data_IF_598590134675
#
_entry.id   IF_598590134675
#
_cell.length_a   1.000
_cell.length_b   1.000
_cell.length_c   1.000
_cell.angle_alpha   90.00
_cell.angle_beta   90.00
_cell.angle_gamma   90.00
#
_symmetry.space_group_name_H-M   'P 1'
#
loop_
_entity.id
_entity.type
_entity.pdbx_description
1 polymer ?
#
# COMPACT_ATOMS: atom_id res chain seq x y z
N UNK A 1 -1.23 -20.61 8.86
CA UNK A 1 -1.47 -19.01 9.15
C UNK A 1 -0.03 -18.65 8.57
N UNK A 2 1.10 -18.82 9.03
CA UNK A 2 2.79 -18.18 8.86
C UNK A 2 3.11 -18.32 7.74
N UNK A 3 3.11 -19.32 7.12
CA UNK A 3 3.18 -19.80 5.96
C UNK A 3 2.65 -19.25 4.85
N UNK A 4 1.15 -18.58 5.03
CA UNK A 4 0.51 -18.01 4.13
C UNK A 4 0.23 -16.22 4.50
N UNK A 5 1.18 -15.81 5.21
CA UNK A 5 1.05 -14.46 6.37
C UNK A 5 0.12 -13.50 5.93
N UNK A 6 0.93 -13.15 4.17
CA UNK A 6 0.12 -12.40 3.21
C UNK A 6 -1.67 -12.35 3.58
N UNK A 7 -2.37 -13.26 4.17
CA UNK A 7 -3.70 -13.82 3.68
C UNK A 7 -4.62 -13.33 4.98
N UNK A 8 -3.50 -13.17 6.00
CA UNK A 8 -4.19 -12.96 7.76
C UNK A 8 -4.07 -11.62 8.20
N UNK A 9 -4.72 -10.87 8.59
CA UNK A 9 -4.79 -9.64 9.30
C UNK A 9 -4.08 -9.47 10.15
N UNK A 10 -3.91 -10.14 11.04
CA UNK A 10 -3.18 -10.32 12.40
C UNK A 10 -1.61 -10.58 11.84
N UNK A 11 -1.53 -10.78 10.76
CA UNK A 11 0.08 -11.10 10.84
C UNK A 11 0.58 -10.08 9.30
N UNK A 12 -0.13 -9.47 8.84
CA UNK A 12 -0.04 -8.52 7.43
C UNK A 12 -1.30 -7.92 7.13
N UNK A 13 -1.23 -6.41 6.62
CA UNK A 13 -2.03 -5.63 5.85
C UNK A 13 -2.20 -6.83 4.21
N UNK A 14 -2.13 -7.24 3.77
CA UNK A 14 -2.09 -7.75 2.43
C UNK A 14 -1.82 -7.59 1.33
N UNK A 15 -2.48 -7.61 0.51
CA UNK A 15 -1.58 -6.97 -0.69
C UNK A 15 -1.37 -5.38 -0.74
N UNK A 16 -1.95 -4.58 -0.48
CA UNK A 16 -2.02 -2.88 -0.16
C UNK A 16 -0.65 -2.59 0.54
N UNK A 17 -0.85 -3.31 1.77
CA UNK A 17 0.38 -2.90 2.99
C UNK A 17 1.54 -3.96 2.53
N UNK A 18 1.49 -4.80 1.66
CA UNK A 18 2.81 -5.51 2.07
C UNK A 18 3.36 -4.38 0.19
N UNK A 19 2.89 -4.64 -0.32
CA UNK A 19 3.22 -4.51 -2.10
C UNK A 19 2.91 -2.93 -2.41
N UNK A 20 1.64 -2.66 -2.97
CA UNK A 20 0.92 -1.42 -2.63
C UNK A 20 1.15 -0.07 -2.01
N UNK A 21 2.05 -0.28 -0.78
CA UNK A 21 2.25 0.89 -0.14
C UNK A 21 3.43 1.44 -0.46
N UNK A 22 4.54 0.98 -1.80
CA UNK A 22 4.88 1.20 -2.53
C UNK A 22 4.56 2.34 -4.09
N UNK A 23 3.70 2.17 -4.50
CA UNK A 23 2.88 3.18 -5.07
C UNK A 23 2.31 4.02 -4.61
N UNK A 24 1.86 4.01 -3.17
CA UNK A 24 1.19 4.55 -2.38
C UNK A 24 1.73 5.98 -1.77
N UNK A 25 3.17 5.47 -1.21
CA UNK A 25 4.35 6.13 -1.08
C UNK A 25 4.80 7.26 -1.77
N UNK A 26 5.32 6.87 -3.27
CA UNK A 26 5.75 7.00 -4.26
C UNK A 26 4.33 7.90 -5.10
N UNK A 27 3.63 7.70 -4.61
CA UNK A 27 2.20 9.78 -4.66
C UNK A 27 2.52 10.40 -3.73
N UNK A 28 2.78 9.94 -2.32
CA UNK A 28 2.85 10.81 -1.59
C UNK A 28 3.68 11.53 -1.51
N UNK A 29 5.17 11.20 -1.89
CA UNK A 29 6.34 11.72 -2.26
C UNK A 29 6.15 12.64 -3.04
N UNK A 30 5.75 12.34 -4.25
CA UNK A 30 5.66 13.18 -5.66
C UNK A 30 4.76 14.11 -5.30
N UNK A 31 3.64 14.07 -4.67
CA UNK A 31 2.94 15.46 -3.63
C UNK A 31 3.18 16.24 -2.99
N UNK A 32 4.57 15.66 -2.39
CA UNK A 32 4.57 16.64 -1.13
C UNK A 32 3.68 16.86 -0.04
N UNK A 33 2.52 15.92 0.61
CA UNK A 33 1.56 15.64 0.67
C UNK A 33 1.01 13.98 1.29
N UNK A 34 0.79 14.10 2.55
CA UNK A 34 -0.33 12.90 2.77
C UNK A 34 -2.07 12.93 2.76
N UNK A 35 -2.58 12.31 2.15
CA UNK A 35 -4.24 12.16 2.28
C UNK A 35 -4.78 12.15 3.81
N UNK A 36 -5.92 13.28 3.17
CA UNK A 36 -6.67 13.00 4.61
C UNK A 36 -7.83 12.38 4.44
N UNK A 37 -8.14 11.75 3.80
CA UNK A 37 -9.44 10.35 3.67
C UNK A 37 -9.32 9.50 2.47
N UNK A 38 -9.53 8.35 2.34
CA UNK A 38 -9.88 7.55 1.64
C UNK A 38 -10.93 6.88 1.34
N UNK A 39 -11.23 6.50 0.28
CA UNK A 39 -13.07 5.86 -0.20
C UNK A 39 -12.00 4.42 -0.89
N UNK A 40 -12.22 3.40 -0.58
CA UNK A 40 -12.26 2.05 -1.72
C UNK A 40 -13.39 1.34 -2.04
N UNK A 41 -13.17 0.36 -2.53
CA UNK A 41 -13.88 -0.78 -3.00
C UNK A 41 -12.58 -1.91 -3.37
N UNK A 42 -13.43 -3.11 -2.89
CA UNK A 42 -12.02 -4.78 -3.18
C UNK A 42 -13.08 -5.43 -2.98
N UNK A 43 -12.48 -6.65 -3.06
CA UNK A 43 -12.87 -8.24 -2.86
C UNK A 43 -11.90 -9.02 -3.35
N UNK A 44 -12.63 -10.54 -2.83
CA UNK A 44 -12.12 -11.75 -2.82
C UNK A 44 -12.38 -12.50 -4.20
N UNK A 45 -12.36 -12.18 -5.61
CA UNK A 45 -12.58 -12.56 -6.78
C UNK A 45 -11.64 -13.79 -7.09
N UNK A 46 -10.42 -14.10 -6.61
CA UNK A 46 -9.54 -15.51 -6.95
C UNK A 46 -9.35 -15.88 -5.99
N UNK A 47 -9.55 -15.77 -4.58
CA UNK A 47 -10.01 -16.63 -3.55
C UNK A 47 -10.52 -17.72 -3.12
N UNK A 48 -11.44 -17.51 -3.70
CA UNK A 48 -12.90 -18.91 -4.07
C UNK A 48 -12.34 -19.71 -2.36
N UNK A 49 -12.41 -20.69 -3.08
CA UNK A 49 -12.08 -21.39 -1.03
C UNK A 49 -10.94 -21.35 -0.77
N UNK A 50 -10.17 -20.50 -1.01
CA UNK A 50 -8.95 -20.13 0.09
C UNK A 50 -9.56 -19.70 1.29
N UNK A 51 -8.99 -20.11 2.34
CA UNK A 51 -9.23 -20.15 3.98
C UNK A 51 -8.94 -18.53 4.42
N UNK A 52 -7.97 -17.91 4.08
CA UNK A 52 -7.71 -16.88 4.28
C UNK A 52 -8.57 -15.64 4.42
N UNK A 53 -8.07 -14.58 4.78
CA UNK A 53 -8.99 -13.37 4.80
C UNK A 53 -9.05 -12.13 3.69
N UNK A 54 -7.76 -11.72 3.78
CA UNK A 54 -7.40 -10.30 3.10
C UNK A 54 -8.18 -10.42 1.31
N UNK A 55 -8.49 -9.01 0.90
CA UNK A 55 -8.74 -9.38 -0.70
C UNK A 55 -7.73 -9.03 -1.31
N UNK A 56 -8.35 -9.41 -2.46
CA UNK A 56 -6.70 -10.10 -3.35
C UNK A 56 -7.08 -9.11 -4.69
N UNK A 57 -7.95 -8.18 -4.73
CA UNK A 57 -7.89 -6.89 -5.64
C UNK A 57 -8.45 -5.40 -4.77
N UNK A 58 -7.93 -3.86 -5.02
CA UNK A 58 -8.62 -3.25 -4.08
C UNK A 58 -8.80 -2.10 -5.46
N UNK A 59 -9.50 -1.04 -5.06
CA UNK A 59 -9.34 0.34 -6.02
C UNK A 59 -10.20 1.38 -4.63
N UNK A 60 -8.43 2.19 -5.08
CA UNK A 60 -9.26 3.27 -3.85
C UNK A 60 -8.38 4.67 -4.65
N UNK A 61 -9.48 5.47 -3.73
CA UNK A 61 -9.47 7.12 -3.80
C UNK A 61 -8.75 7.79 -2.93
N UNK A 62 -7.97 8.31 -2.97
CA UNK A 62 -7.03 9.41 -1.92
C UNK A 62 -7.87 10.67 -2.13
N UNK A 63 -7.76 11.11 -0.91
CA UNK A 63 -8.28 12.90 -0.76
C UNK A 63 -7.16 13.39 0.07
N UNK A 64 -6.45 14.43 -1.08
CA UNK A 64 -5.58 15.69 -0.21
C UNK A 64 -6.42 16.21 0.28
N UNK A 65 -5.58 17.41 1.50
CA UNK A 65 -6.47 18.77 2.08
C UNK A 65 -6.70 19.54 0.55
N UNK A 66 -5.86 20.06 -0.04
CA UNK A 66 -5.99 20.85 -1.47
C UNK A 66 -7.37 20.08 -2.39
N UNK A 67 -8.05 19.17 -1.93
CA UNK A 67 -9.15 18.31 -3.34
C UNK A 67 -8.35 17.95 -4.37
N UNK A 68 -7.09 17.43 -4.42
CA UNK A 68 -6.44 16.61 -5.40
C UNK A 68 -6.78 14.99 -5.17
N UNK A 69 -6.88 14.82 -6.00
CA UNK A 69 -7.00 12.80 -6.05
C UNK A 69 -6.40 12.41 -6.17
N UNK A 70 -6.01 11.12 -5.74
CA UNK A 70 -5.11 9.94 -6.17
C UNK A 70 -5.86 8.52 -6.67
N UNK A 71 -5.77 7.89 -7.21
CA UNK A 71 -5.94 6.72 -7.42
C UNK A 71 -5.09 5.56 -7.69
N UNK A 72 -5.42 4.02 -6.73
CA UNK A 72 -4.43 3.45 -6.52
C UNK A 72 -5.48 2.41 -7.07
N UNK A 73 -5.15 1.06 -7.93
CA UNK A 73 -5.89 0.28 -8.58
C UNK A 73 -4.73 -0.34 -8.46
N UNK A 74 -4.97 -2.15 -7.73
CA UNK A 74 -4.03 -3.33 -7.58
C UNK A 74 -4.85 -4.39 -7.24
N UNK A 75 -4.17 -5.66 -7.68
CA UNK A 75 -4.37 -6.89 -7.74
C UNK A 75 -3.80 -8.31 -7.71
N UNK A 76 -3.56 -8.87 -6.94
CA UNK A 76 -2.50 -10.22 -6.77
C UNK A 76 -3.03 -11.35 -7.42
N UNK A 77 -3.91 -11.08 -8.50
CA UNK A 77 -4.80 -12.34 -9.45
C UNK A 77 -4.29 -13.04 -10.47
N UNK A 78 -3.56 -14.26 -10.23
CA UNK A 78 -2.69 -15.08 -11.49
C UNK A 78 -3.03 -15.23 -12.44
N UNK A 79 -2.14 -14.90 -13.88
CA UNK A 79 -2.64 -14.46 -15.46
C UNK A 79 -3.61 -13.44 -15.65
N UNK A 80 -3.16 -12.59 -14.97
CA UNK A 80 -4.11 -11.22 -15.03
C UNK A 80 -2.63 -10.19 -15.46
N UNK A 81 -2.50 -9.20 -16.45
CA UNK A 81 -2.16 -8.30 -16.69
C UNK A 81 -1.30 -7.67 -15.73
N UNK A 82 0.57 -7.60 -15.55
CA UNK A 82 1.07 -7.42 -14.56
C UNK A 82 1.66 -6.29 -15.28
N UNK A 83 1.60 -5.04 -13.98
CA UNK A 83 2.51 -3.64 -13.99
C UNK A 83 2.24 -3.51 -12.75
N UNK A 84 3.84 -2.83 -12.61
CA UNK A 84 3.68 -2.30 -11.11
C UNK A 84 4.64 -0.65 -11.44
N UNK A 85 3.34 -0.02 -11.40
CA UNK A 85 3.95 1.58 -12.17
C UNK A 85 3.22 2.71 -11.05
N UNK A 86 3.67 3.74 -11.09
CA UNK A 86 3.23 4.90 -10.55
C UNK A 86 3.28 6.15 -11.40
N UNK A 87 1.76 6.68 -12.00
CA UNK A 87 2.12 7.71 -12.98
C UNK A 87 1.33 9.17 -12.17
N UNK A 88 2.10 10.34 -12.88
CA UNK A 88 1.29 11.62 -12.37
C UNK A 88 0.78 11.98 -13.60
N UNK A 89 -0.59 13.02 -13.50
CA UNK A 89 -1.17 13.56 -15.01
C UNK A 89 -1.50 14.70 -14.26
N UNK A 90 -1.08 15.74 -14.98
CA UNK A 90 -0.78 17.35 -14.82
C UNK A 90 -1.39 17.95 -15.83
N UNK A 91 -2.27 18.94 -15.68
CA UNK A 91 -2.47 20.51 -16.82
C UNK A 91 -1.55 20.30 -18.01
N UNK A 92 -0.36 20.27 -18.41
CA UNK A 92 0.90 20.04 -19.10
C UNK A 92 1.15 19.02 -19.84
N UNK A 93 1.19 18.21 -18.73
CA UNK A 93 1.83 16.55 -19.47
C UNK A 93 1.58 15.81 -18.30
N UNK A 94 2.24 14.34 -18.69
CA UNK A 94 2.34 13.43 -17.84
C UNK A 94 3.73 12.73 -17.49
N UNK A 95 3.57 12.77 -15.76
CA UNK A 95 5.16 11.81 -14.93
C UNK A 95 5.07 10.29 -15.13
N UNK A 96 6.05 9.80 -15.52
CA UNK A 96 5.68 8.04 -14.94
C UNK A 96 7.22 8.35 -13.62
N UNK A 97 6.60 8.47 -12.39
CA UNK A 97 7.03 8.29 -10.98
C UNK A 97 7.95 7.13 -11.43
N UNK A 98 6.99 5.81 -11.30
CA UNK A 98 8.50 4.68 -11.33
C UNK A 98 7.26 3.37 -12.02
N UNK A 99 8.57 2.59 -12.75
CA UNK A 99 7.62 1.77 -13.99
C UNK A 99 8.62 0.42 -13.75
N UNK A 100 8.76 0.07 -11.99
CA UNK A 100 9.90 -1.03 -12.50
C UNK A 100 9.68 -1.73 -10.87
N UNK A 101 8.41 -2.10 -10.49
CA UNK A 101 8.33 -3.12 -9.44
C UNK A 101 8.88 -2.28 -8.02
N UNK A 102 9.44 -3.45 -7.16
CA UNK A 102 9.79 -3.08 -5.66
C UNK A 102 11.11 -1.88 -5.95
N UNK A 103 11.64 -2.06 -6.82
CA UNK A 103 13.08 -1.27 -7.24
C UNK A 103 12.71 0.11 -8.06
N UNK A 104 12.22 1.06 -7.86
CA UNK A 104 12.18 2.26 -8.60
C UNK A 104 12.67 2.56 -9.10
N UNK A 105 12.00 2.77 -10.26
CA UNK A 105 13.31 3.47 -11.46
C UNK A 105 12.36 4.19 -12.88
N UNK A 106 13.42 3.98 -14.32
CA UNK A 106 12.57 4.74 -15.10
C UNK A 106 11.34 5.75 -15.10
N UNK A 107 12.05 6.79 -14.34
CA UNK A 107 11.10 8.18 -14.05
C UNK A 107 11.49 9.20 -15.55
N UNK A 108 10.47 9.62 -15.96
CA UNK A 108 10.73 10.17 -17.01
C UNK A 108 8.98 11.31 -17.41
N UNK A 109 9.19 12.54 -18.03
CA UNK A 109 8.25 13.34 -17.86
C UNK A 109 7.82 13.58 -19.19
N UNK A 110 6.76 13.38 -19.89
CA UNK A 110 6.55 14.12 -21.29
C UNK A 110 5.29 15.53 -21.08
N UNK A 111 5.89 16.09 -22.30
CA UNK A 111 4.39 17.31 -22.24
C UNK A 111 3.20 16.68 -23.10
N UNK A 112 2.35 17.08 -22.85
CA UNK A 112 0.97 16.22 -22.83
C UNK A 112 0.83 15.36 -22.20
N UNK A 113 -0.12 14.14 -22.80
CA UNK A 113 -0.40 12.72 -22.51
C UNK A 113 -0.32 11.45 -23.17
N UNK A 114 0.64 11.83 -24.33
CA UNK A 114 1.24 11.00 -25.29
C UNK A 114 2.49 10.54 -24.94
N UNK A 115 2.58 9.12 -24.55
CA UNK A 115 3.99 8.62 -23.50
C UNK A 115 4.73 8.42 -24.83
N UNK A 116 5.13 9.08 -25.85
CA UNK A 116 6.09 8.72 -26.82
C UNK A 116 7.62 9.66 -27.09
N UNK A 117 8.63 9.18 -27.85
CA UNK A 117 9.67 9.74 -28.16
C UNK A 117 9.72 11.27 -28.49
N UNK A 118 8.35 12.09 -29.25
CA UNK A 118 8.32 13.13 -29.76
C UNK A 118 8.27 14.01 -28.16
N UNK A 119 7.71 13.78 -27.26
CA UNK A 119 6.89 14.21 -26.68
C UNK A 119 7.91 14.27 -25.01
N UNK A 120 8.80 13.35 -25.21
CA UNK A 120 9.72 13.28 -23.74
C UNK A 120 10.40 14.43 -23.84
N UNK A 121 10.01 14.93 -22.52
CA UNK A 121 10.70 16.40 -22.19
C UNK A 121 12.04 15.78 -21.26
N UNK A 122 12.05 14.77 -20.31
CA UNK A 122 13.03 15.04 -19.72
C UNK A 122 13.19 12.94 -19.28
N UNK A 123 14.01 12.81 -19.07
CA UNK A 123 13.86 11.35 -18.67
C UNK A 123 15.24 10.99 -17.36
N UNK A 124 15.28 10.00 -16.61
CA UNK A 124 16.55 10.00 -15.64
C UNK A 124 17.39 9.17 -16.35
N UNK A 125 19.18 9.64 -16.43
CA UNK A 125 20.42 9.17 -16.98
C UNK A 125 21.24 7.84 -16.76
N UNK A 126 21.32 7.48 -17.67
CA UNK A 126 21.61 6.27 -17.51
C UNK A 126 23.40 5.85 -16.97
N UNK A 127 23.95 4.62 -15.82
CA UNK A 127 22.92 4.09 -15.51
C UNK A 127 21.78 4.46 -14.18
N UNK A 128 21.20 3.94 -14.14
CA UNK A 128 19.92 4.36 -12.99
C UNK A 128 20.98 3.89 -11.72
N UNK A 129 20.41 4.67 -10.73
CA UNK A 129 21.13 3.91 -9.30
C UNK A 129 20.54 2.90 -8.62
N UNK A 130 20.61 2.12 -8.16
CA UNK A 130 20.13 0.98 -7.31
C UNK A 130 19.73 1.85 -6.06
N UNK A 131 18.43 1.81 -5.62
CA UNK A 131 17.85 2.08 -4.70
C UNK A 131 18.23 1.68 -2.91
N UNK A 132 18.52 0.35 -3.36
CA UNK A 132 18.76 -0.40 -2.00
C UNK A 132 20.27 0.15 -1.78
N UNK A 133 21.01 0.49 -2.50
CA UNK A 133 22.19 0.66 -2.20
C UNK A 133 22.47 2.08 -2.10
N UNK A 134 21.64 3.25 -2.49
CA UNK A 134 21.08 4.64 -1.93
C UNK A 134 21.19 4.77 -0.87
N UNK A 135 20.23 3.76 -0.16
CA UNK A 135 19.76 3.63 0.85
C UNK A 135 20.79 3.02 2.52
N UNK A 136 21.74 2.31 1.89
CA UNK A 136 22.79 2.01 2.58
C UNK A 136 23.58 3.20 2.49
N UNK A 137 23.98 4.10 1.59
CA UNK A 137 25.28 5.22 1.33
C UNK A 137 24.66 6.37 2.25
N UNK A 138 22.81 6.47 2.23
CA UNK A 138 22.50 7.64 2.81
C UNK A 138 22.64 7.05 4.57
N UNK A 139 22.48 5.71 5.15
CA UNK A 139 22.28 5.83 6.08
C UNK A 139 23.98 5.52 6.62
N UNK A 140 24.92 5.14 6.30
CA UNK A 140 26.11 4.93 6.83
C UNK A 140 26.90 6.21 6.63
N UNK A 141 26.59 7.39 5.51
CA UNK A 141 26.70 8.61 5.77
C UNK A 141 26.25 9.60 7.07
N UNK A 142 25.28 8.92 7.23
CA UNK A 142 24.74 10.01 8.28
C UNK A 142 25.33 9.19 9.63
N UNK A 143 25.71 8.22 9.84
CA UNK A 143 26.30 7.94 10.82
C UNK A 143 27.80 7.88 11.00
N UNK A 144 28.79 7.86 9.52
CA UNK A 144 29.99 8.74 9.94
C UNK A 144 30.35 10.21 9.77
N UNK A 145 29.06 10.70 9.61
CA UNK A 145 29.17 12.19 9.20
C UNK A 145 28.16 12.65 10.58
N UNK A 146 27.85 11.92 11.46
CA UNK A 146 26.91 12.29 12.52
C UNK A 146 25.50 13.32 12.16
N UNK A 147 24.82 12.64 11.14
CA UNK A 147 23.94 13.79 10.06
C UNK A 147 22.73 13.07 11.11
N UNK A 148 21.51 13.75 11.23
CA UNK A 148 20.29 13.41 11.67
C UNK A 148 19.79 12.35 10.16
N UNK A 149 19.52 11.61 10.43
CA UNK A 149 18.23 10.76 9.73
C UNK A 149 17.44 10.15 10.22
N UNK A 150 16.54 10.29 10.12
CA UNK A 150 15.31 9.67 10.75
C UNK A 150 13.97 9.36 10.00
N UNK A 151 13.78 8.03 9.44
CA UNK A 151 12.62 8.03 8.44
C UNK A 151 11.33 7.27 8.80
N UNK A 152 11.15 7.46 10.37
CA UNK A 152 10.48 6.89 11.60
C UNK A 152 8.98 7.51 10.85
N UNK A 153 8.67 9.05 11.17
CA UNK A 153 7.74 9.65 10.48
C UNK A 153 7.13 9.43 9.55
N UNK A 154 8.04 9.40 8.61
CA UNK A 154 7.53 9.06 6.82
C UNK A 154 7.00 7.17 6.76
N UNK A 155 7.40 6.24 7.24
CA UNK A 155 7.12 5.44 7.54
C UNK A 155 5.93 4.86 8.28
N UNK A 156 5.86 5.39 9.56
CA UNK A 156 4.67 4.92 9.65
C UNK A 156 3.54 6.15 9.23
N UNK A 157 3.65 6.95 8.54
CA UNK A 157 2.34 7.68 7.79
C UNK A 157 2.42 7.30 6.29
N UNK A 158 3.54 6.24 5.52
CA UNK A 158 2.75 5.83 5.05
C UNK A 158 2.50 4.28 5.12
N UNK A 159 2.31 4.29 6.22
CA UNK A 159 1.60 2.59 6.53
C UNK A 159 0.14 3.03 6.97
N UNK A 160 0.06 3.98 7.79
CA UNK A 160 -1.14 4.99 8.61
C UNK A 160 -2.23 5.01 6.86
N UNK A 161 -1.69 5.61 5.83
CA UNK A 161 -2.04 5.90 4.33
C UNK A 161 -2.46 4.75 4.04
N UNK A 162 -1.78 3.62 4.18
CA UNK A 162 -2.18 2.48 3.03
C UNK A 162 -2.98 1.60 4.29
N UNK A 163 -2.91 1.82 5.39
CA UNK A 163 -4.25 1.03 6.20
C UNK A 163 -5.36 1.86 5.93
N UNK A 164 -4.92 3.26 6.05
CA UNK A 164 -6.17 3.76 5.72
C UNK A 164 -7.14 3.24 4.34
N UNK A 165 -6.49 3.37 3.43
CA UNK A 165 -7.19 2.40 2.08
C UNK A 165 -7.65 1.44 2.51
N UNK A 166 -6.51 0.27 2.98
CA UNK A 166 -7.38 -1.01 3.51
C UNK A 166 -8.57 -0.81 4.37
N UNK A 167 -8.70 -0.11 5.33
CA UNK A 167 -9.68 -0.45 5.81
C UNK A 167 -10.96 0.59 5.33
N UNK A 168 -10.95 1.45 4.53
CA UNK A 168 -11.72 1.75 3.43
C UNK A 168 -12.46 0.84 2.57
N UNK A 169 -11.68 -0.05 2.27
CA UNK A 169 -12.20 -1.39 0.88
C UNK A 169 -12.62 -2.47 1.86
N UNK A 170 -12.45 -2.63 3.02
CA UNK A 170 -12.93 -3.95 3.74
C UNK A 170 -14.00 -3.61 4.45
N UNK A 171 -14.23 -2.27 5.05
CA UNK A 171 -15.56 -1.59 5.49
C UNK A 171 -17.15 -1.47 4.63
N UNK A 172 -16.26 -0.65 3.19
CA UNK A 172 -16.67 0.12 2.23
C UNK A 172 -17.07 1.50 2.67
N UNK A 173 -16.58 2.40 4.12
CA UNK A 173 -16.72 3.44 4.45
C UNK A 173 -15.61 4.64 4.12
N UNK A 174 -16.32 5.69 4.04
CA UNK A 174 -14.75 7.02 4.04
C UNK A 174 -14.00 6.80 4.85
N UNK A 175 -12.87 6.85 5.67
CA UNK A 175 -12.09 6.61 6.34
C UNK A 175 -11.38 7.92 6.41
N UNK A 176 -10.90 8.52 7.44
CA UNK A 176 -10.36 9.61 7.49
C UNK A 176 -9.02 9.24 8.17
N UNK A 177 -7.68 10.08 8.40
CA UNK A 177 -6.72 10.37 9.28
C UNK A 177 -7.44 9.92 10.96
N UNK A 178 -8.09 10.96 11.37
CA UNK A 178 -8.62 10.38 12.40
C UNK A 178 -9.07 9.38 12.75
N UNK A 179 -9.75 8.98 11.95
CA UNK A 179 -10.70 8.06 12.37
C UNK A 179 -9.84 6.90 12.45
N UNK A 180 -8.38 6.60 11.67
CA UNK A 180 -7.35 5.73 11.50
C UNK A 180 -6.42 5.90 13.00
N UNK A 181 -6.04 6.61 13.76
CA UNK A 181 -5.71 7.37 14.89
C UNK A 181 -6.21 7.01 15.77
N UNK A 182 -7.81 6.82 15.75
CA UNK A 182 -8.65 6.43 17.00
C UNK A 182 -9.48 5.07 17.13
N UNK A 183 -8.72 4.24 15.68
CA UNK A 183 -9.62 3.44 15.47
C UNK A 183 -9.17 1.69 16.54
N UNK A 184 -10.20 1.29 17.29
CA UNK A 184 -10.13 0.64 18.31
C UNK A 184 -9.54 -1.10 17.78
N UNK A 185 -9.63 -2.04 17.18
CA UNK A 185 -9.37 -2.69 16.20
C UNK A 185 -7.67 -3.22 16.42
N UNK A 186 -7.29 -4.04 17.89
CA UNK A 186 -6.15 -4.81 17.54
C UNK A 186 -6.03 -6.13 17.07
N UNK A 187 -5.41 -6.25 16.36
CA UNK A 187 -5.43 -7.58 15.65
C UNK A 187 -4.52 -8.35 16.03
N UNK A 188 -3.31 -7.54 16.88
CA UNK A 188 -2.59 -8.16 18.08
C UNK A 188 -3.01 -9.49 19.25
N UNK A 189 -3.97 -8.82 19.75
CA UNK A 189 -4.93 -9.49 20.63
C UNK A 189 -4.35 -11.14 21.35
N UNK A 190 -3.63 -11.50 22.31
CA UNK A 190 -3.19 -12.87 22.81
C UNK A 190 -1.77 -12.44 22.24
N UNK A 191 -1.18 -12.07 20.93
CA UNK A 191 0.23 -12.92 20.77
C UNK A 191 1.32 -12.82 21.73
N UNK A 192 1.34 -12.13 22.99
CA UNK A 192 1.91 -12.47 24.10
C UNK A 192 1.78 -14.28 24.47
N UNK A 193 0.95 -14.66 24.18
CA UNK A 193 0.63 -15.81 24.50
C UNK A 193 0.89 -17.16 23.85
N UNK A 194 1.51 -16.71 22.50
CA UNK A 194 1.73 -17.76 21.67
C UNK A 194 3.12 -18.37 21.71
N UNK A 195 3.07 -20.27 21.52
CA UNK A 195 3.77 -20.49 21.66
C UNK A 195 4.10 -21.46 20.43
N UNK A 196 4.96 -22.14 20.38
CA UNK A 196 5.66 -22.98 19.13
C UNK A 196 3.96 -23.92 18.71
N UNK A 197 4.36 -24.58 19.43
CA UNK A 197 3.06 -25.81 19.58
C UNK A 197 1.59 -25.26 20.06
N UNK A 198 1.25 -24.21 20.23
CA UNK A 198 -0.01 -23.63 20.90
C UNK A 198 -1.00 -23.43 19.49
N UNK A 199 -1.98 -22.96 19.50
CA UNK A 199 -3.14 -23.01 18.65
C UNK A 199 -2.34 -21.11 18.14
N UNK A 200 -3.08 -20.77 16.96
CA UNK A 200 -2.67 -19.40 16.66
C UNK A 200 -4.26 -18.47 17.35
N UNK A 201 -4.04 -17.08 17.53
CA UNK A 201 -4.84 -16.26 17.91
C UNK A 201 -5.91 -15.94 17.06
N UNK A 202 -6.37 -16.72 15.89
CA UNK A 202 -6.92 -16.28 15.22
C UNK A 202 -7.65 -17.78 14.96
N UNK A 203 -8.41 -17.79 15.35
CA UNK A 203 -9.22 -19.67 15.04
C UNK A 203 -9.99 -19.63 13.73
N UNK A 204 -10.14 -20.68 13.43
CA UNK A 204 -10.97 -20.91 12.02
C UNK A 204 -12.31 -21.02 12.82
N UNK A 205 -13.64 -20.53 11.92
CA UNK A 205 -14.92 -21.45 12.04
C UNK A 205 -14.95 -22.79 12.09
N UNK A 206 -16.23 -23.69 13.18
CA UNK A 206 -16.23 -25.10 12.79
C UNK A 206 -16.01 -25.61 11.05
N UNK A 207 -16.59 -24.78 10.37
CA UNK A 207 -16.07 -24.65 9.14
C UNK A 207 -14.69 -25.05 8.41
N UNK A 208 -14.49 -24.54 8.88
CA UNK A 208 -12.69 -24.31 8.81
C UNK A 208 -12.07 -22.71 8.10
N UNK A 209 -13.19 -22.44 7.71
CA UNK A 209 -13.51 -20.99 7.11
C UNK A 209 -12.91 -19.75 8.61
N UNK A 210 -12.28 -18.63 7.70
CA UNK A 210 -11.52 -17.91 9.09
C UNK A 210 -12.91 -16.66 8.58
N UNK A 211 -13.20 -15.43 9.66
CA UNK A 211 -13.85 -14.44 9.31
C UNK A 211 -13.18 -13.63 8.08
N UNK A 212 -13.74 -12.65 7.27
CA UNK A 212 -13.28 -12.67 6.18
C UNK A 212 -14.25 -10.94 6.35
N UNK A 213 -13.99 -9.59 5.41
CA UNK A 213 -14.05 -8.75 5.96
C UNK A 213 -15.53 -7.94 4.64
N UNK A 214 -16.64 -7.90 5.29
CA UNK A 214 -17.49 -7.43 4.50
C UNK A 214 -18.13 -6.44 4.32
N UNK A 215 -18.03 -5.47 3.54
CA UNK A 215 -18.30 -4.26 3.22
C UNK A 215 -19.67 -3.75 3.08
N UNK A 216 -20.01 -2.79 4.08
CA UNK A 216 -20.98 -2.51 4.40
C UNK A 216 -22.11 -3.14 5.31
N UNK A 217 -21.92 -4.42 5.51
CA UNK A 217 -22.48 -5.78 6.71
C UNK A 217 -21.45 -5.44 8.49
N UNK A 218 -20.24 -5.01 7.78
CA UNK A 218 -19.47 -4.78 9.12
C UNK A 218 -18.74 -3.29 9.17
N UNK A 219 -19.20 -2.37 9.05
CA UNK A 219 -18.77 -0.79 8.88
C UNK A 219 -17.91 -0.22 10.05
N UNK A 220 -17.82 -0.75 11.17
CA UNK A 220 -16.85 -0.53 12.00
C UNK A 220 -15.52 -1.63 12.05
N UNK A 221 -15.60 -2.34 11.80
CA UNK A 221 -14.41 -3.80 11.64
C UNK A 221 -14.01 -4.37 10.50
N UNK A 222 -12.60 -4.14 10.10
CA UNK A 222 -12.61 -5.42 8.68
C UNK A 222 -12.83 -6.76 8.99
N UNK A 223 -13.56 -7.32 9.82
CA UNK A 223 -14.65 -8.56 10.60
C UNK A 223 -14.68 -8.81 11.86
#
# INVERSE_FOLDING_TARGET
QIKNFHGFLWLSGGAVSDFLIHNIDEMCWMKDAWPVSAKASGGRHYRGDNIDQNFDSYAIEYTFEDGTKAFMNGRTIPGCHNEFASYAHGSKGIAVISQSGHAPSKARIYNGHAMNKDNLAWEWGKPEPNPYQLEWNHYIDAIRNDLEYNEAPRGTMASLVTSMGRLAAHTGQEVTVDDMLNHEADFGEGIEGLTLDGDSILQPFDDGKYPVPQPGLNPDFEY
#
